data_IF_155586352829
#
_entry.id   IF_155586352829
#
_cell.length_a   1.000
_cell.length_b   1.000
_cell.length_c   1.000
_cell.angle_alpha   90.00
_cell.angle_beta   90.00
_cell.angle_gamma   90.00
#
_symmetry.space_group_name_H-M   'P 1'
#
loop_
_entity.id
_entity.type
_entity.pdbx_description
1 polymer ?
#
# COMPACT_ATOMS: atom_id res chain seq x y z
N UNK A 1 -26.86 29.23 7.18
CA UNK A 1 -27.81 28.15 6.28
C UNK A 1 -26.74 27.94 4.85
N UNK A 2 -25.80 28.46 4.89
CA UNK A 2 -25.49 28.80 3.23
C UNK A 2 -24.37 27.75 2.99
N UNK A 3 -24.18 26.64 3.70
CA UNK A 3 -22.80 25.67 3.10
C UNK A 3 -23.17 24.58 2.37
N UNK A 4 -24.71 24.38 2.65
CA UNK A 4 -25.12 23.37 1.91
C UNK A 4 -24.97 22.87 0.38
N UNK A 5 -24.98 24.29 -0.53
CA UNK A 5 -25.69 24.14 -1.77
C UNK A 5 -23.76 24.34 -2.11
N UNK A 6 -23.11 25.03 -1.57
CA UNK A 6 -21.38 25.24 -2.29
C UNK A 6 -20.61 23.43 -2.14
N UNK A 7 -20.77 22.89 -1.08
CA UNK A 7 -20.69 21.79 -0.25
C UNK A 7 -20.41 20.46 -1.70
N UNK A 8 -22.43 21.11 -1.61
CA UNK A 8 -22.89 19.71 -2.81
C UNK A 8 -22.51 20.25 -4.12
N UNK A 9 -21.92 21.71 -4.59
CA UNK A 9 -21.56 21.93 -6.03
C UNK A 9 -19.95 21.72 -5.88
N UNK A 10 -19.21 21.94 -4.66
CA UNK A 10 -17.69 21.13 -5.12
C UNK A 10 -17.96 19.80 -5.05
N UNK A 11 -18.93 18.82 -4.41
CA UNK A 11 -18.48 17.61 -4.48
C UNK A 11 -19.14 16.86 -5.86
N UNK A 12 -20.10 17.80 -6.80
CA UNK A 12 -20.52 17.52 -7.93
C UNK A 12 -19.06 17.84 -8.62
N UNK A 13 -18.54 18.92 -8.61
CA UNK A 13 -17.04 19.39 -9.79
C UNK A 13 -15.97 17.90 -9.24
N UNK A 14 -16.21 17.68 -8.10
CA UNK A 14 -15.05 16.81 -7.95
C UNK A 14 -15.46 15.20 -8.76
N UNK A 15 -16.61 15.32 -8.85
CA UNK A 15 -16.59 14.11 -9.86
C UNK A 15 -16.73 14.14 -11.29
N UNK A 16 -16.73 15.06 -11.61
CA UNK A 16 -16.78 15.59 -13.02
C UNK A 16 -15.95 16.30 -13.17
N UNK A 17 -15.13 16.90 -12.90
CA UNK A 17 -13.39 17.75 -13.32
C UNK A 17 -12.64 17.23 -14.48
N UNK A 18 -12.88 15.85 -14.88
CA UNK A 18 -12.20 15.97 -16.26
C UNK A 18 -12.83 16.19 -17.69
N UNK A 19 -14.63 16.59 -17.42
CA UNK A 19 -15.61 16.97 -18.05
C UNK A 19 -15.85 18.27 -18.21
N UNK A 20 -14.63 19.05 -17.44
CA UNK A 20 -15.02 20.74 -17.70
C UNK A 20 -14.35 21.32 -18.40
N UNK A 21 -13.87 20.46 -19.31
CA UNK A 21 -13.02 21.10 -20.65
C UNK A 21 -12.31 22.47 -20.34
N UNK A 22 -13.24 23.54 -21.02
CA UNK A 22 -12.37 25.01 -21.38
C UNK A 22 -12.99 25.40 -19.90
N UNK A 23 -13.56 25.06 -19.56
CA UNK A 23 -14.27 26.06 -18.51
C UNK A 23 -13.60 25.40 -17.43
N UNK A 24 -12.48 24.56 -17.16
CA UNK A 24 -11.42 24.57 -16.27
C UNK A 24 -10.68 25.76 -16.47
N UNK A 25 -10.07 26.13 -17.65
CA UNK A 25 -9.11 26.83 -17.87
C UNK A 25 -9.39 28.07 -16.92
N UNK A 26 -10.52 28.54 -16.98
CA UNK A 26 -10.91 30.27 -16.48
C UNK A 26 -11.00 29.99 -14.88
N UNK A 27 -11.18 28.76 -14.69
CA UNK A 27 -10.84 28.59 -12.89
C UNK A 27 -9.81 29.58 -11.90
N UNK A 28 -9.86 30.41 -11.12
CA UNK A 28 -9.22 31.11 -10.59
C UNK A 28 -7.99 29.96 -9.48
N UNK A 29 -7.02 30.62 -9.44
CA UNK A 29 -6.16 29.17 -8.64
C UNK A 29 -6.36 28.58 -7.05
N UNK A 30 -7.32 29.22 -6.71
CA UNK A 30 -7.19 28.86 -5.11
C UNK A 30 -8.04 27.76 -5.30
N UNK A 31 -8.88 27.89 -6.57
CA UNK A 31 -10.34 26.79 -6.21
C UNK A 31 -9.90 25.98 -7.32
N UNK A 32 -8.57 25.65 -7.91
CA UNK A 32 -7.86 24.79 -8.61
C UNK A 32 -7.29 23.92 -7.28
N UNK A 33 -6.48 24.87 -6.43
CA UNK A 33 -5.71 23.66 -5.42
C UNK A 33 -6.72 23.37 -4.59
N UNK A 34 -8.20 23.51 -4.24
CA UNK A 34 -8.81 22.91 -3.23
C UNK A 34 -9.61 21.64 -4.18
N UNK A 35 -9.41 21.76 -4.90
CA UNK A 35 -9.88 20.61 -5.95
C UNK A 35 -8.60 19.48 -6.24
N UNK A 36 -7.46 19.94 -6.48
CA UNK A 36 -6.37 19.53 -7.00
C UNK A 36 -6.26 18.57 -5.31
N UNK A 37 -6.21 19.11 -4.00
CA UNK A 37 -5.82 18.44 -2.71
C UNK A 37 -7.10 17.48 -1.96
N UNK A 38 -8.33 17.76 -2.40
CA UNK A 38 -9.43 17.06 -2.25
C UNK A 38 -9.19 15.52 -2.47
N UNK A 39 -9.01 14.76 -1.35
CA UNK A 39 -9.10 13.45 -1.39
C UNK A 39 -10.13 12.54 -2.50
N UNK A 40 -11.66 13.36 -2.34
CA UNK A 40 -12.82 12.93 -3.17
C UNK A 40 -12.46 13.35 -4.24
N UNK A 41 -11.42 13.55 -5.28
CA UNK A 41 -11.33 13.88 -6.90
C UNK A 41 -11.72 12.56 -7.25
N UNK A 42 -12.41 12.79 -8.30
CA UNK A 42 -12.66 11.58 -8.67
C UNK A 42 -11.91 11.68 -10.24
N UNK A 43 -10.60 10.41 -10.24
CA UNK A 43 -9.98 10.21 -11.42
C UNK A 43 -9.25 9.11 -11.32
N UNK A 44 -9.38 8.27 -12.48
CA UNK A 44 -8.91 7.12 -12.72
C UNK A 44 -7.41 7.15 -12.29
N UNK A 45 -6.24 8.04 -12.86
CA UNK A 45 -5.09 7.40 -12.05
C UNK A 45 -4.56 9.17 -11.88
N UNK A 46 -3.85 9.34 -11.06
CA UNK A 46 -3.44 10.71 -10.63
C UNK A 46 -2.21 11.36 -11.98
N UNK A 47 -2.04 10.29 -12.93
CA UNK A 47 -2.06 10.78 -14.50
C UNK A 47 -2.81 12.13 -14.42
N UNK A 48 -3.93 11.79 -14.44
CA UNK A 48 -4.93 12.46 -14.93
C UNK A 48 -4.96 13.72 -14.52
N UNK A 49 -4.85 13.84 -12.81
CA UNK A 49 -4.12 15.39 -12.13
C UNK A 49 -3.41 16.33 -12.65
N UNK A 50 -2.02 15.39 -13.44
CA UNK A 50 -1.49 16.19 -13.11
C UNK A 50 -1.54 16.99 -14.72
N UNK A 51 -1.80 16.06 -15.73
CA UNK A 51 -2.45 16.71 -16.91
C UNK A 51 -3.39 17.70 -16.33
N UNK A 52 -4.40 17.78 -15.62
CA UNK A 52 -5.50 18.97 -15.32
C UNK A 52 -4.36 19.98 -14.68
N UNK A 53 -3.87 20.17 -13.92
CA UNK A 53 -2.98 20.79 -13.46
C UNK A 53 -2.07 21.55 -14.57
N UNK A 54 -1.25 20.53 -15.48
CA UNK A 54 -0.41 21.17 -16.56
C UNK A 54 -1.33 22.15 -17.46
N UNK A 55 -3.05 21.36 -17.92
CA UNK A 55 -3.42 22.01 -18.78
C UNK A 55 -3.81 23.44 -18.28
N UNK A 56 -4.55 23.56 -17.25
CA UNK A 56 -4.86 24.82 -16.48
C UNK A 56 -3.32 26.15 -17.05
N UNK A 57 -1.83 25.69 -16.49
CA UNK A 57 -0.90 26.14 -16.78
C UNK A 57 -0.43 26.36 -18.42
N UNK A 58 -1.07 25.54 -19.21
CA UNK A 58 -0.62 26.15 -20.80
C UNK A 58 -1.65 26.98 -21.25
N UNK A 59 -2.73 27.10 -20.54
CA UNK A 59 -3.65 28.08 -20.96
C UNK A 59 -3.24 29.81 -20.57
N UNK A 60 -2.26 29.55 -20.20
CA UNK A 60 -1.70 30.77 -19.96
C UNK A 60 -0.32 31.12 -19.26
N UNK A 61 0.45 30.13 -20.10
CA UNK A 61 2.18 30.32 -19.33
C UNK A 61 2.61 31.29 -19.23
N UNK A 62 2.63 32.59 -19.67
CA UNK A 62 3.49 33.75 -18.99
C UNK A 62 2.87 33.90 -17.63
N UNK A 63 1.59 34.22 -17.06
CA UNK A 63 1.15 34.23 -15.89
C UNK A 63 1.58 32.78 -14.76
N UNK A 64 1.27 31.76 -15.45
CA UNK A 64 0.98 30.31 -14.44
C UNK A 64 2.25 29.88 -14.85
N UNK A 65 3.26 29.59 -15.26
CA UNK A 65 4.34 28.95 -15.14
C UNK A 65 5.04 28.59 -14.16
N UNK A 66 5.05 30.25 -13.14
CA UNK A 66 5.68 30.19 -11.52
C UNK A 66 4.71 29.63 -10.73
N UNK A 67 3.37 29.49 -10.96
CA UNK A 67 2.50 28.36 -10.02
C UNK A 67 2.26 26.97 -10.08
N UNK A 68 2.92 26.63 -11.73
CA UNK A 68 3.61 25.12 -11.18
C UNK A 68 3.67 24.30 -10.02
N UNK A 69 4.71 24.68 -9.44
CA UNK A 69 5.23 23.85 -8.24
C UNK A 69 3.97 24.09 -7.11
N UNK A 70 3.04 24.99 -6.89
CA UNK A 70 1.95 24.97 -6.10
C UNK A 70 1.03 23.85 -6.61
N UNK A 71 0.61 23.94 -7.70
CA UNK A 71 -0.17 22.77 -8.15
C UNK A 71 0.80 21.45 -7.91
N UNK A 72 1.72 21.32 -8.37
CA UNK A 72 2.85 20.01 -8.24
C UNK A 72 2.23 19.37 -6.91
N UNK A 73 2.59 20.17 -6.19
CA UNK A 73 2.37 20.08 -4.81
C UNK A 73 1.11 19.95 -4.29
N UNK A 74 -0.20 19.63 -4.70
CA UNK A 74 -1.50 19.07 -4.39
C UNK A 74 -1.16 17.38 -5.75
N UNK A 75 -0.77 17.61 -6.72
CA UNK A 75 -0.43 16.81 -7.27
C UNK A 75 0.16 15.23 -6.61
N UNK A 76 -0.89 13.95 -6.28
CA UNK A 76 -0.05 12.61 -5.71
C UNK A 76 1.04 12.24 -6.44
N UNK A 77 2.34 13.29 -7.09
CA UNK A 77 3.11 12.56 -7.97
C UNK A 77 3.67 10.68 -7.24
N UNK A 78 3.77 10.55 -6.39
CA UNK A 78 4.16 9.33 -5.82
C UNK A 78 3.55 8.29 -6.75
N UNK A 79 1.85 8.32 -6.57
CA UNK A 79 0.98 7.62 -7.18
C UNK A 79 1.24 7.55 -9.00
N UNK A 80 1.85 8.37 -9.25
CA UNK A 80 1.62 8.60 -10.28
C UNK A 80 2.38 7.36 -11.11
N UNK A 81 2.45 6.60 -12.51
CA UNK A 81 3.09 5.76 -12.69
C UNK A 81 4.29 5.67 -13.14
N UNK A 82 5.51 5.19 -12.05
CA UNK A 82 6.91 5.19 -12.69
C UNK A 82 7.38 5.60 -14.40
N UNK A 83 6.71 4.87 -15.27
CA UNK A 83 7.28 5.11 -16.67
C UNK A 83 6.94 6.26 -16.99
N UNK A 84 5.15 6.99 -16.50
CA UNK A 84 4.48 7.97 -16.70
C UNK A 84 5.40 9.52 -16.01
N UNK A 85 5.57 8.86 -14.83
CA UNK A 85 6.89 10.12 -14.35
C UNK A 85 8.10 10.81 -15.24
N UNK A 86 8.51 9.20 -15.36
CA UNK A 86 10.17 9.84 -15.85
C UNK A 86 10.16 10.05 -17.68
N UNK A 87 9.34 9.41 -18.14
CA UNK A 87 8.61 9.62 -19.77
C UNK A 87 8.35 10.53 -20.07
N UNK A 88 6.90 11.37 -19.09
CA UNK A 88 6.34 12.27 -19.92
C UNK A 88 6.11 13.53 -18.72
N UNK A 89 6.58 13.17 -17.03
CA UNK A 89 6.28 14.10 -16.04
C UNK A 89 7.72 14.57 -15.85
N UNK A 90 8.97 14.34 -15.85
CA UNK A 90 10.05 14.60 -16.24
C UNK A 90 10.93 15.18 -17.29
N UNK A 91 10.11 14.53 -18.31
CA UNK A 91 10.29 15.35 -19.83
C UNK A 91 10.20 16.69 -20.01
N UNK A 92 8.79 17.03 -19.68
CA UNK A 92 7.92 18.31 -19.44
C UNK A 92 8.98 19.70 -19.29
N UNK A 93 8.97 20.24 -20.36
CA UNK A 93 9.90 21.61 -20.64
C UNK A 93 9.70 22.56 -19.15
N UNK A 94 8.63 22.90 -18.67
CA UNK A 94 8.06 23.78 -17.48
C UNK A 94 8.78 22.76 -16.12
N UNK A 95 8.60 21.59 -16.17
CA UNK A 95 8.86 20.87 -14.86
C UNK A 95 10.61 20.88 -15.05
N UNK A 96 11.01 20.66 -16.18
CA UNK A 96 12.63 20.26 -16.36
C UNK A 96 13.29 21.75 -16.03
N UNK A 97 12.55 22.74 -16.06
CA UNK A 97 13.24 24.25 -16.01
C UNK A 97 13.01 24.78 -14.80
N UNK A 98 12.20 24.06 -13.57
CA UNK A 98 11.65 24.30 -12.26
C UNK A 98 12.47 23.30 -11.27
N UNK A 99 13.29 24.17 -10.53
CA UNK A 99 13.99 23.57 -9.21
C UNK A 99 12.76 23.01 -8.10
N UNK A 100 12.02 23.78 -7.99
CA UNK A 100 10.78 23.27 -7.04
C UNK A 100 10.15 21.75 -7.62
N UNK A 101 10.06 22.04 -8.50
CA UNK A 101 9.04 20.77 -9.58
C UNK A 101 10.06 19.25 -8.82
N UNK A 102 11.15 19.71 -9.80
CA UNK A 102 12.14 18.44 -9.71
C UNK A 102 12.52 17.73 -8.27
N UNK A 103 12.62 18.84 -7.17
CA UNK A 103 12.01 18.07 -5.93
C UNK A 103 11.17 17.24 -5.34
N UNK A 104 9.98 17.56 -5.74
CA UNK A 104 8.58 16.78 -5.69
C UNK A 104 9.12 15.72 -6.51
N UNK A 105 9.67 15.92 -7.76
CA UNK A 105 9.91 14.34 -8.68
C UNK A 105 11.19 13.29 -7.96
N UNK A 106 12.20 14.01 -7.36
CA UNK A 106 12.48 12.98 -6.70
C UNK A 106 12.44 12.29 -5.07
N UNK A 107 11.55 13.26 -4.19
CA UNK A 107 10.50 12.32 -3.53
C UNK A 107 9.78 11.49 -4.25
N UNK A 108 9.01 11.86 -4.91
CA UNK A 108 7.82 10.75 -5.65
C UNK A 108 9.22 9.34 -6.08
N UNK A 109 10.07 9.56 -7.04
CA UNK A 109 10.79 8.66 -7.20
C UNK A 109 11.94 7.59 -5.59
N UNK A 110 12.11 8.64 -4.31
CA UNK A 110 12.64 7.55 -3.88
C UNK A 110 11.36 7.07 -2.73
N UNK A 111 10.37 7.59 -3.00
CA UNK A 111 8.84 6.85 -2.19
C UNK A 111 8.62 5.57 -3.54
N UNK A 112 8.98 5.59 -5.01
CA UNK A 112 8.63 4.77 -5.41
C UNK A 112 10.01 3.24 -5.36
N UNK A 113 11.17 3.76 -5.28
CA UNK A 113 12.05 2.78 -5.01
C UNK A 113 12.06 2.23 -3.89
N UNK A 114 11.71 2.61 -2.90
CA UNK A 114 10.98 1.68 -1.51
C UNK A 114 12.89 1.37 -1.04
N UNK A 115 13.55 2.86 -0.93
CA UNK A 115 14.54 2.67 -0.11
C UNK A 115 14.02 3.20 1.50
N UNK A 116 13.03 3.37 2.22
CA UNK A 116 12.00 4.04 3.02
C UNK A 116 11.04 3.30 3.47
N UNK A 117 11.24 2.76 4.88
CA UNK A 117 9.84 2.01 4.92
C UNK A 117 8.55 3.26 4.79
N UNK A 118 7.35 3.07 4.17
CA UNK A 118 6.16 3.53 4.37
C UNK A 118 5.51 4.02 5.15
N UNK A 119 6.11 3.77 7.16
CA UNK A 119 5.66 3.89 7.92
C UNK A 119 6.89 4.92 9.02
N UNK A 120 8.22 5.15 7.83
CA UNK A 120 9.33 6.54 8.47
C UNK A 120 8.85 7.62 8.07
N UNK A 121 8.06 7.99 7.24
CA UNK A 121 7.85 9.00 7.03
C UNK A 121 6.05 9.32 7.38
N UNK A 122 5.81 9.93 8.41
CA UNK A 122 4.83 10.48 8.89
C UNK A 122 4.05 10.94 7.67
N UNK A 123 2.36 10.50 7.98
CA UNK A 123 1.34 10.57 6.61
C UNK A 123 1.51 12.51 6.34
N UNK A 124 2.13 12.13 5.43
CA UNK A 124 1.79 13.31 4.81
C UNK A 124 0.75 13.50 3.10
N UNK A 125 -0.12 14.16 3.51
CA UNK A 125 -0.97 14.47 2.62
C UNK A 125 -0.96 13.49 0.98
N UNK A 126 -0.05 13.97 0.63
CA UNK A 126 0.70 13.03 -0.54
C UNK A 126 0.80 12.02 -0.92
N UNK A 127 1.65 11.12 0.75
CA UNK A 127 1.35 9.44 0.11
C UNK A 127 0.04 8.85 0.79
N UNK A 128 -1.04 9.62 0.41
CA UNK A 128 -2.11 8.68 1.09
C UNK A 128 -2.80 8.48 -0.11
N UNK A 129 -3.28 7.50 -1.34
CA UNK A 129 -4.00 7.56 -2.43
C UNK A 129 -5.18 8.12 -2.20
N UNK A 130 -5.65 8.93 -3.71
CA UNK A 130 -7.73 8.66 -3.80
C UNK A 130 -7.97 7.78 -3.25
N UNK A 131 -9.41 7.58 -3.13
CA UNK A 131 -10.65 6.73 -3.09
C UNK A 131 -10.40 6.23 -4.43
N UNK A 132 -10.56 7.12 -5.44
CA UNK A 132 -10.89 7.48 -6.99
C UNK A 132 -10.05 6.12 -8.02
N UNK A 133 -8.65 5.80 -7.45
CA UNK A 133 -7.87 5.36 -8.29
C UNK A 133 -7.48 3.52 -7.74
N UNK A 134 -8.72 3.45 -6.86
CA UNK A 134 -8.83 1.84 -6.57
C UNK A 134 -7.70 1.36 -5.70
N UNK A 135 -6.60 2.13 -4.97
CA UNK A 135 -5.78 1.86 -4.12
C UNK A 135 -6.59 2.02 -2.89
N UNK A 136 -6.99 0.55 -2.27
CA UNK A 136 -7.12 0.62 -0.83
C UNK A 136 -6.34 0.41 -0.10
N UNK A 137 -5.86 0.95 0.98
CA UNK A 137 -5.33 0.30 2.52
C UNK A 137 -6.23 -0.66 3.35
N UNK A 138 -6.43 -1.71 3.07
CA UNK A 138 -7.21 -3.10 3.80
C UNK A 138 -6.68 -2.99 4.99
N UNK A 139 -7.06 -3.38 5.74
CA UNK A 139 -7.01 -4.44 7.07
C UNK A 139 -7.29 -5.66 6.75
N UNK A 140 -6.20 -6.46 6.70
CA UNK A 140 -6.40 -7.90 7.01
C UNK A 140 -6.70 -8.36 8.71
N UNK A 141 -7.34 -8.86 8.88
CA UNK A 141 -7.74 -9.97 10.14
C UNK A 141 -7.71 -11.10 10.26
N UNK A 142 -6.83 -12.05 10.16
CA UNK A 142 -6.26 -13.23 10.60
C UNK A 142 -6.64 -13.95 11.49
N UNK A 143 -7.83 -14.99 12.07
CA UNK A 143 -8.20 -15.62 13.15
C UNK A 143 -9.15 -14.80 13.97
N UNK A 144 -9.27 -15.36 15.24
CA UNK A 144 -10.20 -15.36 15.99
C UNK A 144 -11.15 -16.34 16.84
N UNK A 145 -11.37 -16.32 18.48
CA UNK A 145 -12.37 -16.83 18.48
C UNK A 145 -13.57 -15.78 19.31
N UNK A 146 -14.88 -16.42 18.74
CA UNK A 146 -15.80 -15.41 19.53
C UNK A 146 -16.30 -16.09 21.14
N UNK A 147 -16.86 -15.41 22.08
CA UNK A 147 -16.90 -15.66 23.45
C UNK A 147 -18.10 -17.02 23.56
N UNK A 148 -18.43 -17.68 22.15
CA UNK A 148 -19.08 -19.10 22.07
C UNK A 148 -18.74 -19.94 21.98
N UNK A 149 -16.97 -19.97 21.72
CA UNK A 149 -16.00 -20.69 20.82
C UNK A 149 -16.51 -21.89 19.95
N UNK A 150 -17.48 -20.88 18.70
CA UNK A 150 -17.09 -21.37 17.43
C UNK A 150 -16.57 -20.92 17.05
N UNK A 151 -15.28 -21.48 16.26
CA UNK A 151 -14.07 -21.33 15.79
C UNK A 151 -14.47 -20.52 14.70
N UNK A 152 -14.35 -19.51 14.69
CA UNK A 152 -14.71 -17.78 13.41
C UNK A 152 -13.69 -18.90 11.97
N UNK A 153 -14.33 -19.43 11.54
CA UNK A 153 -14.30 -19.76 10.29
C UNK A 153 -13.72 -19.07 9.15
N UNK A 154 -13.35 -17.47 9.30
CA UNK A 154 -13.25 -16.28 8.37
C UNK A 154 -11.98 -15.49 7.92
N UNK A 155 -11.54 -15.67 7.42
CA UNK A 155 -10.37 -14.52 7.15
C UNK A 155 -10.98 -13.41 6.62
N UNK A 156 -11.01 -12.51 7.67
CA UNK A 156 -12.39 -11.34 7.65
C UNK A 156 -11.13 -9.95 6.94
N UNK A 157 -11.22 -9.23 5.91
CA UNK A 157 -10.49 -8.25 5.65
C UNK A 157 -11.27 -7.23 5.88
N UNK A 158 -11.23 -6.27 6.66
CA UNK A 158 -12.07 -4.99 6.95
C UNK A 158 -11.35 -4.02 5.84
N UNK A 159 -12.11 -3.10 5.03
CA UNK A 159 -11.38 -2.37 4.48
C UNK A 159 -12.04 -1.12 5.48
N UNK A 160 -10.98 -0.06 5.70
CA UNK A 160 -11.63 1.12 6.57
C UNK A 160 -12.15 2.47 6.36
N UNK A 161 -12.30 2.37 4.51
CA UNK A 161 -12.93 3.42 3.58
C UNK A 161 -14.51 3.15 3.52
N UNK A 162 -14.73 2.03 3.34
CA UNK A 162 -16.06 1.68 3.01
C UNK A 162 -16.65 1.03 4.11
N UNK A 163 -15.92 0.75 4.98
CA UNK A 163 -16.97 -0.04 6.44
C UNK A 163 -17.19 -1.40 5.92
N UNK A 164 -17.06 -2.17 5.03
CA UNK A 164 -17.37 -3.63 4.50
C UNK A 164 -15.91 -4.21 4.61
N UNK A 165 -16.80 -5.51 5.27
CA UNK A 165 -15.92 -6.88 5.43
C UNK A 165 -15.67 -7.13 3.97
N UNK A 166 -15.15 -7.99 3.75
CA UNK A 166 -14.74 -8.77 2.50
C UNK A 166 -13.95 -10.56 3.22
N UNK A 167 -14.36 -11.52 2.58
CA UNK A 167 -14.41 -12.53 2.81
C UNK A 167 -12.76 -12.88 2.21
N UNK A 168 -12.08 -13.44 2.57
CA UNK A 168 -10.23 -13.80 1.52
C UNK A 168 -9.66 -14.94 1.60
N UNK A 169 -10.55 -16.13 2.44
CA UNK A 169 -10.20 -17.75 2.39
C UNK A 169 -8.91 -18.35 2.89
N UNK A 170 -9.48 -19.47 3.73
CA UNK A 170 -8.79 -20.15 4.37
C UNK A 170 -8.56 -20.07 5.74
N UNK A 171 -9.36 -21.14 6.69
CA UNK A 171 -9.81 -21.46 8.18
C UNK A 171 -8.51 -22.28 8.66
N UNK A 172 -7.84 -21.16 9.75
CA UNK A 172 -6.90 -21.61 10.46
C UNK A 172 -5.41 -21.58 10.15
N UNK A 173 -5.30 -21.15 8.69
CA UNK A 173 -4.07 -20.75 8.42
C UNK A 173 -3.37 -19.21 8.55
N UNK A 174 -2.18 -19.24 8.27
CA UNK A 174 -1.34 -17.92 9.12
C UNK A 174 -0.83 -17.21 7.53
N UNK A 175 -0.75 -15.64 7.83
CA UNK A 175 -0.78 -15.17 6.65
C UNK A 175 0.28 -13.37 6.73
N UNK A 176 0.85 -13.24 6.08
CA UNK A 176 2.37 -12.73 6.71
C UNK A 176 2.28 -11.03 5.27
N UNK A 177 2.35 -10.75 5.59
CA UNK A 177 2.89 -9.81 3.98
C UNK A 177 4.52 -9.46 3.70
N UNK A 178 4.96 -9.98 2.86
CA UNK A 178 6.34 -9.78 2.30
C UNK A 178 6.58 -9.30 1.01
N UNK A 179 7.41 -8.37 0.66
CA UNK A 179 7.56 -7.48 -0.85
C UNK A 179 6.18 -6.91 -1.48
N UNK A 180 5.47 -6.56 -0.58
CA UNK A 180 4.27 -6.10 -0.90
C UNK A 180 3.55 -6.98 -1.52
N UNK A 181 3.77 -8.41 -1.67
CA UNK A 181 2.26 -8.96 -1.47
C UNK A 181 2.39 -10.00 -0.41
N UNK A 182 0.95 -10.82 -0.47
CA UNK A 182 0.23 -11.37 0.74
C UNK A 182 0.41 -12.78 0.79
N UNK A 183 0.83 -13.42 1.22
CA UNK A 183 0.93 -14.53 1.56
C UNK A 183 -0.02 -15.67 2.52
N UNK A 184 -0.41 -16.70 1.82
CA UNK A 184 -1.30 -17.64 3.25
C UNK A 184 -0.61 -19.20 3.28
N UNK A 185 -0.42 -19.05 4.27
CA UNK A 185 0.21 -20.86 4.40
C UNK A 185 -0.56 -21.62 5.43
N UNK A 186 -0.74 -23.22 5.07
CA UNK A 186 -1.59 -23.70 5.94
C UNK A 186 -2.83 -23.24 6.23
N UNK A 187 -3.67 -23.67 7.34
CA UNK A 187 -4.87 -24.03 7.59
C UNK A 187 -5.84 -25.45 6.65
N UNK A 188 -7.15 -24.96 7.16
CA UNK A 188 -8.18 -26.36 6.20
C UNK A 188 -8.37 -25.69 4.70
N UNK A 189 -8.39 -26.35 3.84
CA UNK A 189 -8.93 -26.30 2.16
C UNK A 189 -10.29 -25.95 2.13
N UNK A 190 -11.00 -26.05 1.32
CA UNK A 190 -12.49 -25.85 1.12
C UNK A 190 -12.98 -27.64 1.19
N UNK A 191 -12.16 -28.24 1.00
CA UNK A 191 -12.69 -30.00 1.58
C UNK A 191 -12.06 -30.14 2.55
N UNK A 192 -11.99 -29.14 4.05
CA UNK A 192 -11.58 -29.30 5.66
C UNK A 192 -10.71 -30.72 5.30
N UNK A 193 -9.58 -30.43 4.20
CA UNK A 193 -8.34 -31.46 4.55
C UNK A 193 -7.16 -30.24 5.22
N UNK A 194 -6.67 -30.44 5.45
CA UNK A 194 -5.19 -29.99 6.35
C UNK A 194 -4.11 -29.56 5.16
N UNK A 195 -4.17 -28.55 4.80
CA UNK A 195 -3.30 -27.70 3.83
C UNK A 195 -1.49 -27.51 4.19
N UNK A 196 -1.02 -27.92 3.33
CA UNK A 196 0.45 -27.54 3.71
C UNK A 196 0.63 -26.62 2.39
N UNK A 197 -0.11 -25.81 1.53
CA UNK A 197 0.30 -25.01 0.41
C UNK A 197 0.54 -23.51 1.01
N UNK A 198 1.27 -23.39 0.42
CA UNK A 198 1.81 -21.73 0.49
C UNK A 198 1.52 -20.97 -0.59
N UNK A 199 0.54 -19.70 -0.62
CA UNK A 199 0.11 -19.13 -1.85
C UNK A 199 0.19 -17.40 -1.39
N UNK A 200 0.77 -16.86 -2.72
CA UNK A 200 0.24 -15.39 -2.67
C UNK A 200 -0.31 -14.72 -3.36
N UNK A 201 -1.12 -14.20 -3.19
CA UNK A 201 -2.22 -12.94 -3.68
C UNK A 201 -0.95 -11.50 -4.16
N UNK A 202 -0.99 -11.66 -5.59
CA UNK A 202 -0.37 -10.51 -6.22
C UNK A 202 -1.39 -8.92 -6.29
N UNK A 203 -1.34 -8.44 -5.33
CA UNK A 203 -2.20 -7.15 -5.64
C UNK A 203 -2.44 -6.15 -7.02
N UNK A 204 -0.88 -6.28 -7.50
CA UNK A 204 -1.20 -5.55 -8.70
C UNK A 204 -1.46 -6.58 -9.89
N UNK A 205 -1.60 -7.90 -9.98
CA UNK A 205 -2.28 -8.49 -10.94
C UNK A 205 -3.84 -9.49 -10.60
N UNK A 206 -3.75 -8.90 -9.37
CA UNK A 206 -5.42 -9.72 -8.69
C UNK A 206 -5.26 -11.10 -8.71
N UNK A 207 -4.05 -11.81 -8.60
CA UNK A 207 -4.31 -13.16 -8.73
C UNK A 207 -3.75 -13.99 -7.60
N UNK A 208 -3.96 -14.94 -7.10
CA UNK A 208 -3.03 -16.33 -6.19
C UNK A 208 -2.46 -16.91 -7.31
N UNK A 209 -1.66 -17.05 -6.39
CA UNK A 209 -0.70 -18.40 -6.82
C UNK A 209 0.54 -19.23 -6.19
N UNK A 210 -0.02 -20.43 -6.16
CA UNK A 210 0.94 -21.41 -5.44
C UNK A 210 2.35 -20.84 -5.66
N UNK A 211 3.06 -20.60 -4.22
CA UNK A 211 4.45 -20.12 -4.27
C UNK A 211 5.19 -21.04 -3.25
N UNK A 212 5.04 -22.45 -3.14
CA UNK A 212 5.24 -22.77 -2.36
C UNK A 212 4.52 -23.81 -1.15
N UNK A 213 5.38 -24.98 -0.66
CA UNK A 213 4.58 -25.85 0.38
C UNK A 213 5.37 -25.53 1.64
N UNK A 214 4.55 -26.04 2.68
CA UNK A 214 5.25 -26.26 4.28
C UNK A 214 5.82 -27.70 4.36
N UNK A 215 6.50 -27.67 4.71
CA UNK A 215 7.29 -29.16 5.41
C UNK A 215 5.85 -30.13 5.99
N UNK A 216 5.35 -29.70 6.49
CA UNK A 216 3.99 -30.32 7.13
C UNK A 216 2.87 -29.57 6.94
N UNK A 217 1.43 -30.36 6.77
CA UNK A 217 0.40 -29.23 6.69
C UNK A 217 -0.38 -28.64 8.35
N UNK A 218 0.14 -27.78 8.23
CA UNK A 218 -0.12 -27.29 9.94
C UNK A 218 -1.30 -26.15 10.13
N UNK A 219 -2.32 -25.43 10.78
CA UNK A 219 -3.14 -25.14 11.41
C UNK A 219 -3.06 -23.66 12.78
N UNK A 220 -3.39 -22.44 13.16
CA UNK A 220 -3.84 -22.29 14.01
C UNK A 220 -1.94 -21.36 14.48
N UNK A 221 -1.40 -21.49 13.24
CA UNK A 221 0.55 -21.03 13.16
C UNK A 221 0.45 -19.41 13.26
N UNK A 222 1.56 -18.56 14.07
CA UNK A 222 1.47 -17.44 13.31
C UNK A 222 2.81 -17.23 12.12
N UNK A 223 2.57 -16.48 12.23
CA UNK A 223 3.95 -15.77 10.39
C UNK A 223 4.12 -14.45 10.98
N UNK A 224 5.25 -14.29 10.35
CA UNK A 224 6.04 -12.94 10.78
C UNK A 224 6.97 -12.49 9.64
N UNK A 225 6.80 -11.49 8.82
CA UNK A 225 7.69 -10.83 7.71
C UNK A 225 9.12 -9.95 8.11
N UNK A 226 10.71 -11.13 8.41
CA UNK A 226 11.23 -10.07 8.65
C UNK A 226 12.51 -10.18 7.90
N UNK A 227 13.38 -8.92 7.76
CA UNK A 227 13.87 -8.11 6.93
C UNK A 227 15.26 -8.72 6.65
N UNK A 228 15.99 -9.68 6.08
CA UNK A 228 17.24 -9.95 6.25
C UNK A 228 18.29 -9.41 6.86
N UNK A 229 18.24 -8.13 7.09
CA UNK A 229 19.18 -7.28 7.66
C UNK A 229 19.26 -7.73 8.76
N UNK A 230 18.09 -8.58 9.43
CA UNK A 230 17.58 -8.89 11.19
C UNK A 230 17.92 -9.99 11.27
N UNK A 231 18.58 -11.12 10.14
CA UNK A 231 18.55 -12.22 10.58
C UNK A 231 20.21 -12.43 11.18
N UNK A 232 20.65 -13.47 11.56
CA UNK A 232 22.20 -13.52 12.24
C UNK A 232 23.01 -14.35 10.57
N UNK A 233 23.57 -13.53 10.41
CA UNK A 233 24.56 -14.23 9.21
C UNK A 233 24.90 -16.31 10.01
N UNK A 234 24.20 -16.98 9.28
CA UNK A 234 24.85 -18.80 9.54
C UNK A 234 25.70 -18.37 8.70
N UNK A 235 26.60 -18.35 9.26
CA UNK A 235 28.55 -18.79 8.93
C UNK A 235 28.31 -19.76 8.32
N UNK A 236 28.43 -20.54 7.45
CA UNK A 236 28.50 -21.79 6.51
C UNK A 236 28.89 -21.41 5.58
N UNK A 237 29.77 -21.26 4.73
CA UNK A 237 29.71 -21.37 3.37
C UNK A 237 30.77 -23.05 3.08
N UNK A 238 29.05 -23.82 2.99
CA UNK A 238 29.49 -25.11 2.19
C UNK A 238 28.62 -25.10 0.89
N UNK A 239 29.81 -24.92 0.12
CA UNK A 239 29.21 -25.43 -1.54
C UNK A 239 29.26 -26.78 -1.85
N UNK A 240 27.71 -27.37 -1.52
CA UNK A 240 27.34 -28.79 -1.87
C UNK A 240 26.50 -28.95 -0.68
N UNK A 241 24.93 -28.69 -1.25
CA UNK A 241 24.04 -30.11 -0.60
C UNK A 241 22.97 -29.59 -1.68
N UNK A 242 22.82 -30.76 -2.66
CA UNK A 242 21.22 -30.91 -2.87
C UNK A 242 19.77 -30.47 -2.34
N UNK A 243 18.96 -29.61 -2.31
CA UNK A 243 17.64 -29.47 -1.83
C UNK A 243 16.93 -31.71 -1.19
N UNK A 244 17.75 -31.56 -0.42
CA UNK A 244 16.89 -32.78 0.18
C UNK A 244 16.20 -32.35 1.68
N UNK A 245 14.93 -32.74 1.75
CA UNK A 245 13.90 -32.35 2.74
C UNK A 245 14.10 -32.82 4.04
N UNK A 246 14.78 -32.28 4.94
CA UNK A 246 14.98 -32.41 6.38
C UNK A 246 15.37 -31.25 7.53
N UNK A 247 14.34 -30.24 7.88
CA UNK A 247 14.74 -29.87 9.32
C UNK A 247 14.06 -31.04 10.49
N UNK A 248 15.68 -31.37 10.88
CA UNK A 248 15.47 -31.87 11.74
C UNK A 248 15.44 -31.16 13.08
N UNK A 249 14.03 -30.70 14.10
CA UNK A 249 14.06 -30.08 14.55
C UNK A 249 14.66 -30.76 16.12
N UNK A 250 16.44 -30.69 16.47
CA UNK A 250 17.12 -31.30 17.82
C UNK A 250 16.39 -30.12 18.58
N UNK A 251 15.25 -30.93 19.40
CA UNK A 251 15.31 -30.98 21.06
C UNK A 251 16.67 -30.81 21.85
N UNK A 252 17.07 -29.74 22.07
CA UNK A 252 17.92 -29.38 23.20
C UNK A 252 17.02 -29.26 24.43
N UNK A 253 16.69 -30.32 25.31
CA UNK A 253 16.46 -29.60 26.48
C UNK A 253 17.52 -29.06 27.09
N UNK A 254 17.39 -27.79 27.44
CA UNK A 254 18.17 -26.99 28.32
C UNK A 254 17.25 -26.77 30.00
N UNK A 255 17.72 -27.58 31.14
CA UNK A 255 17.30 -27.22 31.96
C UNK A 255 18.20 -26.18 32.50
N UNK A 256 17.10 -24.91 32.64
CA UNK A 256 17.51 -23.51 33.28
C UNK A 256 17.32 -23.40 34.39
N UNK A 257 17.83 -23.93 35.29
CA UNK A 257 17.47 -24.18 36.82
C UNK A 257 16.99 -22.36 36.77
N UNK A 258 16.00 -21.84 37.02
CA UNK A 258 16.37 -20.34 37.67
C UNK A 258 15.90 -20.65 39.16
N UNK A 259 16.82 -20.95 39.78
CA UNK A 259 16.82 -20.43 41.58
C UNK A 259 17.60 -18.94 41.16
N UNK A 260 16.88 -18.17 42.35
CA UNK A 260 16.98 -16.79 43.16
C UNK A 260 16.53 -15.46 41.57
N UNK A 261 15.60 -15.09 42.20
CA UNK A 261 15.24 -13.65 42.89
C UNK A 261 13.65 -14.17 43.39
N UNK A 262 13.70 -14.67 44.60
CA UNK A 262 13.16 -14.17 45.90
C UNK A 262 14.21 -14.50 46.83
N UNK A 263 14.19 -13.62 47.80
CA UNK A 263 13.30 -12.49 48.44
C UNK A 263 14.46 -11.13 48.42
N UNK A 264 14.08 -9.91 48.80
CA UNK A 264 14.69 -9.09 50.12
C UNK A 264 13.96 -9.47 51.26
N UNK A 265 14.65 -9.58 52.30
CA UNK A 265 15.90 -8.82 52.74
C UNK A 265 17.51 -9.89 52.71
#
# INVERSE_FOLDING_TARGET
MFGGLAAAAHRFVLRHVGELGAQLERLPLPRLLSYLRDDGLCIPKEEAAFQLALRWVRADPATRAPLLPQLLAHVRLPFVRRFYLLAHVESEPLVARCPPCLRLLREARDFQSARLDRHDRGPCARMRPRPSTGLAEILVLVGGCDRDCDELVTVDCYNPRTGHWRYLVHVGGSVAVLGGKLYVSGGYDNTFELSDVLEAYDPETRTWSVVGQLPEPIFWHGSVSIFRQFMPETTQEDDSITLDNTISLSRQNQNLHNQNLNELP
#
